data_IF_668080043655
#
_entry.id   IF_668080043655
#
_cell.length_a   1.000
_cell.length_b   1.000
_cell.length_c   1.000
_cell.angle_alpha   90.00
_cell.angle_beta   90.00
_cell.angle_gamma   90.00
#
_symmetry.space_group_name_H-M   'P 1'
#
loop_
_entity.id
_entity.type
_entity.pdbx_description
1 polymer ?
#
# COMPACT_ATOMS: atom_id res chain seq x y z
N UNK A 1 -27.81 8.13 11.24
CA UNK A 1 -28.09 6.63 11.04
C UNK A 1 -28.25 6.63 9.47
N UNK A 2 -27.16 6.29 8.35
CA UNK A 2 -27.79 6.92 7.25
C UNK A 2 -28.49 6.25 6.41
N UNK A 3 -29.19 6.10 5.60
CA UNK A 3 -30.31 6.05 5.06
C UNK A 3 -29.71 4.69 4.02
N UNK A 4 -30.09 3.49 4.25
CA UNK A 4 -29.80 2.38 3.28
C UNK A 4 -29.70 2.73 1.70
N UNK A 5 -30.06 3.65 1.15
CA UNK A 5 -30.18 4.42 -0.23
C UNK A 5 -29.14 5.19 -0.27
N UNK A 6 -29.15 5.75 0.71
CA UNK A 6 -28.07 6.33 0.58
C UNK A 6 -26.55 6.30 0.76
N UNK A 7 -26.49 4.98 1.46
CA UNK A 7 -25.11 4.55 1.41
C UNK A 7 -24.78 3.51 0.14
N UNK A 8 -25.76 2.71 -0.89
CA UNK A 8 -25.82 2.17 -1.46
C UNK A 8 -25.33 3.16 -2.86
N UNK A 9 -25.71 4.08 -2.87
CA UNK A 9 -25.39 5.58 -3.65
C UNK A 9 -24.05 5.95 -3.78
N UNK A 10 -23.44 6.14 -2.45
CA UNK A 10 -22.31 6.84 -2.34
C UNK A 10 -21.01 5.44 -2.50
N UNK A 11 -21.98 3.92 -2.38
CA UNK A 11 -20.78 3.02 -2.64
C UNK A 11 -20.70 2.97 -4.00
N UNK A 12 -21.76 3.11 -4.75
CA UNK A 12 -21.74 3.32 -6.57
C UNK A 12 -20.90 3.90 -6.97
N UNK A 13 -21.05 5.54 -6.47
CA UNK A 13 -19.93 6.64 -6.90
C UNK A 13 -18.52 5.84 -7.03
N UNK A 14 -18.30 5.52 -5.72
CA UNK A 14 -16.65 5.09 -5.35
C UNK A 14 -16.71 3.38 -5.98
N UNK A 15 -17.19 2.77 -6.30
CA UNK A 15 -17.23 2.20 -7.81
C UNK A 15 -16.79 2.79 -8.98
N UNK A 16 -17.34 3.34 -9.47
CA UNK A 16 -17.04 4.78 -10.83
C UNK A 16 -15.55 5.24 -10.61
N UNK A 17 -15.80 5.97 -9.52
CA UNK A 17 -14.30 6.61 -8.78
C UNK A 17 -13.25 5.49 -9.43
N UNK A 18 -12.83 4.18 -8.59
CA UNK A 18 -12.09 3.19 -8.51
C UNK A 18 -12.10 2.67 -10.16
N UNK A 19 -12.97 2.50 -10.82
CA UNK A 19 -13.11 2.17 -12.14
C UNK A 19 -12.29 3.31 -13.28
N UNK A 20 -12.40 4.62 -13.16
CA UNK A 20 -11.75 5.64 -13.75
C UNK A 20 -10.66 5.90 -13.56
N UNK A 21 -10.04 5.52 -12.07
CA UNK A 21 -8.38 4.90 -11.80
C UNK A 21 -8.12 3.77 -12.12
N UNK A 22 -8.31 3.07 -12.92
CA UNK A 22 -8.10 1.97 -13.81
C UNK A 22 -8.06 0.23 -12.74
N UNK A 23 -8.91 0.43 -11.66
CA UNK A 23 -9.40 -0.71 -11.00
C UNK A 23 -10.51 -1.18 -11.80
N UNK A 24 -10.10 -2.70 -12.24
CA UNK A 24 -11.09 -3.91 -12.59
C UNK A 24 -11.31 -4.28 -12.16
N UNK A 25 -11.19 -4.81 -10.62
CA UNK A 25 -11.49 -5.91 -9.42
C UNK A 25 -11.32 -5.29 -8.39
N UNK A 26 -12.32 -5.76 -7.40
CA UNK A 26 -12.63 -4.83 -5.80
C UNK A 26 -12.75 -6.57 -4.97
N UNK A 27 -12.11 -6.60 -4.04
CA UNK A 27 -12.59 -7.74 -3.54
C UNK A 27 -13.38 -7.51 -2.55
N UNK A 28 -14.54 -7.96 -2.20
CA UNK A 28 -15.85 -8.10 -1.15
C UNK A 28 -15.88 -9.46 -0.38
N UNK A 29 -15.99 -9.12 1.06
CA UNK A 29 -16.15 -10.29 2.02
C UNK A 29 -17.71 -10.99 1.59
N UNK A 30 -17.98 -12.28 2.22
CA UNK A 30 -19.37 -12.39 1.37
C UNK A 30 -20.10 -12.05 2.35
N UNK A 31 -20.35 -11.45 3.91
CA UNK A 31 -21.02 -10.90 4.01
C UNK A 31 -21.28 -9.57 3.34
N UNK A 32 -20.47 -8.63 3.27
CA UNK A 32 -20.98 -7.93 2.76
C UNK A 32 -21.67 -7.77 1.23
N UNK A 33 -21.32 -8.98 0.18
CA UNK A 33 -21.95 -9.59 -0.86
C UNK A 33 -23.48 -9.84 -0.37
N UNK A 34 -23.66 -10.28 0.91
CA UNK A 34 -24.79 -11.08 1.02
C UNK A 34 -25.91 -9.53 1.55
N UNK A 35 -25.32 -8.73 2.24
CA UNK A 35 -25.40 -7.53 2.71
C UNK A 35 -26.18 -6.43 1.44
N UNK A 36 -25.61 -6.49 0.48
CA UNK A 36 -25.74 -6.01 -0.79
C UNK A 36 -26.91 -6.51 -1.49
N UNK A 37 -27.00 -7.76 -1.25
CA UNK A 37 -28.03 -8.39 -2.08
C UNK A 37 -29.62 -8.70 -1.52
N UNK A 38 -29.34 -8.03 -0.05
CA UNK A 38 -30.69 -7.45 0.84
C UNK A 38 -31.11 -6.58 0.36
N UNK A 39 -30.02 -5.28 0.30
CA UNK A 39 -30.28 -4.04 0.59
C UNK A 39 -31.04 -3.69 -1.12
N UNK A 40 -30.35 -4.53 -2.20
CA UNK A 40 -30.73 -3.89 -3.40
C UNK A 40 -32.06 -4.70 -3.80
N UNK A 41 -32.62 -5.04 -2.93
CA UNK A 41 -33.93 -6.40 -3.44
C UNK A 41 -33.19 -7.68 -4.69
N UNK A 42 -34.40 -8.43 -3.67
CA UNK A 42 -34.37 -9.19 -4.53
C UNK A 42 -34.98 -9.20 -6.28
N UNK A 43 -33.77 -9.17 -7.11
CA UNK A 43 -33.92 -9.56 -8.51
C UNK A 43 -33.71 -10.74 -8.82
N UNK A 44 -34.14 -11.83 -9.25
CA UNK A 44 -33.78 -13.19 -9.33
C UNK A 44 -32.70 -13.35 -10.08
N UNK A 45 -31.97 -14.18 -10.05
CA UNK A 45 -30.35 -14.63 -11.26
C UNK A 45 -31.11 -15.42 -12.09
N UNK A 46 -30.53 -14.50 -13.41
CA UNK A 46 -30.67 -15.42 -14.60
C UNK A 46 -30.01 -16.59 -14.45
N UNK A 47 -30.69 -17.81 -14.89
CA UNK A 47 -30.23 -19.10 -15.01
C UNK A 47 -29.29 -19.15 -15.62
N UNK A 48 -27.46 -20.00 -14.94
CA UNK A 48 -26.79 -20.21 -15.89
C UNK A 48 -26.64 -21.03 -16.99
N UNK A 49 -25.87 -20.99 -18.63
CA UNK A 49 -25.74 -21.76 -19.12
C UNK A 49 -24.46 -22.06 -19.15
N UNK A 50 -24.01 -23.47 -19.02
CA UNK A 50 -22.90 -24.58 -18.94
C UNK A 50 -21.85 -24.01 -19.80
N UNK A 51 -20.78 -24.18 -19.48
CA UNK A 51 -19.12 -23.99 -20.34
C UNK A 51 -18.80 -25.64 -20.88
N UNK A 52 -18.84 -25.58 -21.62
CA UNK A 52 -18.15 -26.93 -22.39
C UNK A 52 -16.61 -27.76 -22.02
N UNK A 53 -16.79 -28.76 -21.50
CA UNK A 53 -15.50 -29.74 -21.49
C UNK A 53 -14.99 -29.55 -22.84
N UNK A 54 -13.42 -30.08 -22.93
CA UNK A 54 -12.56 -30.36 -23.57
C UNK A 54 -12.25 -31.90 -23.71
N UNK A 55 -12.40 -32.66 -24.71
CA UNK A 55 -12.17 -33.75 -25.16
C UNK A 55 -12.01 -34.30 -26.37
N UNK A 56 -11.05 -34.53 -26.81
CA UNK A 56 -10.99 -35.41 -28.05
C UNK A 56 -11.89 -35.99 -29.69
N UNK A 57 -11.21 -35.69 -30.75
CA UNK A 57 -11.38 -36.61 -31.42
C UNK A 57 -12.42 -36.55 -32.64
N UNK A 58 -11.41 -36.58 -33.74
CA UNK A 58 -11.60 -36.81 -35.18
C UNK A 58 -12.82 -36.55 -35.92
N UNK A 59 -13.17 -36.14 -37.19
CA UNK A 59 -13.76 -36.49 -38.53
C UNK A 59 -14.51 -35.61 -38.97
N UNK A 60 -13.93 -34.90 -39.76
CA UNK A 60 -14.63 -34.40 -41.55
C UNK A 60 -15.97 -33.91 -41.90
N UNK A 61 -15.21 -32.97 -43.09
CA UNK A 61 -16.13 -32.46 -43.96
C UNK A 61 -17.65 -30.91 -42.75
N UNK A 62 -17.89 -30.39 -43.61
CA UNK A 62 -17.59 -29.48 -45.00
C UNK A 62 -18.25 -28.03 -45.12
N UNK A 63 -17.72 -26.62 -45.50
CA UNK A 63 -18.81 -25.88 -46.74
C UNK A 63 -19.17 -25.04 -45.53
N UNK A 64 -18.07 -23.60 -45.83
CA UNK A 64 -19.05 -22.35 -45.63
C UNK A 64 -19.82 -22.38 -46.71
N UNK A 65 -20.93 -21.11 -47.18
CA UNK A 65 -20.56 -19.93 -46.90
C UNK A 65 -21.40 -18.60 -46.59
N UNK A 66 -20.63 -17.23 -46.26
CA UNK A 66 -20.90 -16.69 -46.18
C UNK A 66 -21.92 -15.37 -47.31
N UNK A 67 -23.63 -15.17 -46.46
CA UNK A 67 -23.54 -13.88 -47.94
C UNK A 67 -24.32 -12.40 -46.58
N UNK A 68 -24.65 -11.52 -47.20
CA UNK A 68 -24.25 -9.99 -46.67
C UNK A 68 -25.87 -9.31 -47.24
N UNK A 69 -26.17 -8.55 -46.19
CA UNK A 69 -27.63 -8.19 -47.20
C UNK A 69 -27.14 -6.50 -45.83
N UNK A 70 -27.57 -5.48 -47.21
CA UNK A 70 -27.76 -4.14 -47.15
C UNK A 70 -28.98 -3.37 -46.53
N UNK A 71 -28.94 -2.35 -45.83
CA UNK A 71 -29.70 -1.43 -46.07
C UNK A 71 -31.11 -0.87 -45.78
N UNK A 72 -31.53 -0.08 -44.72
CA UNK A 72 -33.08 0.58 -44.61
C UNK A 72 -32.99 1.72 -43.68
N UNK A 73 -33.42 2.46 -44.45
CA UNK A 73 -33.75 3.94 -43.78
C UNK A 73 -35.07 4.26 -42.50
N UNK A 74 -34.78 5.58 -42.09
CA UNK A 74 -35.95 6.24 -41.28
C UNK A 74 -37.07 5.83 -40.52
N UNK A 75 -36.98 7.38 -38.97
CA UNK A 75 -37.78 7.24 -38.64
C UNK A 75 -37.56 7.61 -36.80
N UNK A 76 -37.46 8.98 -37.45
CA UNK A 76 -37.18 10.14 -36.34
C UNK A 76 -38.32 9.56 -35.09
N UNK A 77 -38.22 9.92 -33.76
CA UNK A 77 -39.66 10.75 -33.17
C UNK A 77 -38.87 11.83 -32.21
N UNK A 78 -40.04 13.04 -31.42
CA UNK A 78 -39.32 14.35 -31.33
C UNK A 78 -39.42 13.90 -29.86
N UNK A 79 -38.40 15.00 -29.52
CA UNK A 79 -37.84 14.98 -28.66
C UNK A 79 -38.39 16.40 -27.64
N UNK A 80 -38.90 15.85 -26.32
CA UNK A 80 -39.42 16.96 -25.53
C UNK A 80 -38.60 17.67 -24.87
N UNK A 81 -39.21 18.82 -24.44
CA UNK A 81 -37.98 20.35 -23.82
C UNK A 81 -37.60 19.21 -22.67
N UNK A 82 -36.51 19.19 -22.45
CA UNK A 82 -35.83 19.04 -20.83
C UNK A 82 -35.64 20.51 -20.07
N UNK A 83 -36.48 20.64 -19.16
CA UNK A 83 -36.04 21.86 -18.65
C UNK A 83 -34.68 22.04 -17.81
N UNK A 84 -33.76 23.32 -17.86
CA UNK A 84 -32.27 22.83 -17.60
C UNK A 84 -32.44 23.07 -15.92
N UNK A 85 -32.35 21.70 -15.21
CA UNK A 85 -31.85 21.91 -13.96
C UNK A 85 -30.63 22.94 -13.92
N UNK A 86 -30.57 23.81 -12.38
CA UNK A 86 -29.63 24.53 -12.64
C UNK A 86 -28.11 23.99 -12.11
N UNK A 87 -27.10 24.05 -12.49
CA UNK A 87 -25.87 23.53 -12.35
C UNK A 87 -25.08 23.80 -10.49
N UNK A 88 -25.73 23.71 -9.53
CA UNK A 88 -25.41 23.61 -8.52
C UNK A 88 -23.58 23.60 -8.85
N UNK A 89 -23.33 24.90 -8.72
CA UNK A 89 -21.48 24.93 -8.87
C UNK A 89 -20.99 24.60 -7.56
N UNK A 90 -20.32 23.06 -7.04
CA UNK A 90 -19.45 22.93 -6.02
C UNK A 90 -18.50 24.04 -5.70
N UNK A 91 -18.22 24.83 -4.82
CA UNK A 91 -16.88 25.77 -4.68
C UNK A 91 -15.62 24.46 -4.80
N UNK A 92 -14.88 24.85 -5.87
CA UNK A 92 -13.23 24.41 -6.53
C UNK A 92 -12.64 24.56 -4.86
N UNK A 93 -12.36 23.66 -4.13
CA UNK A 93 -11.61 23.50 -3.37
C UNK A 93 -10.35 24.26 -3.74
N UNK A 94 -9.26 25.34 -3.07
CA UNK A 94 -8.65 26.12 -3.12
C UNK A 94 -7.48 25.24 -3.90
N UNK A 95 -6.70 25.48 -5.06
CA UNK A 95 -6.01 24.57 -5.60
C UNK A 95 -4.16 24.72 -4.38
N UNK A 96 -4.44 23.53 -4.05
CA UNK A 96 -3.34 22.93 -3.14
C UNK A 96 -2.24 23.12 -4.27
N UNK A 97 -1.18 24.95 -3.59
CA UNK A 97 -0.22 24.76 -4.55
C UNK A 97 0.84 23.35 -4.55
N UNK A 98 1.52 23.30 -5.94
CA UNK A 98 1.86 21.96 -6.21
C UNK A 98 3.07 21.70 -5.12
N UNK A 99 3.53 20.57 -4.82
CA UNK A 99 4.60 20.23 -3.95
C UNK A 99 5.79 20.46 -5.01
N UNK A 100 6.97 20.57 -4.28
CA UNK A 100 7.91 21.76 -5.27
C UNK A 100 8.72 20.12 -5.91
N UNK A 101 9.80 20.24 -6.11
CA UNK A 101 10.34 19.51 -7.03
C UNK A 101 11.58 18.94 -5.62
N UNK A 102 11.53 17.39 -5.74
CA UNK A 102 12.47 16.20 -4.76
C UNK A 102 13.77 17.28 -4.31
N UNK A 103 14.25 17.45 -3.17
CA UNK A 103 15.33 18.13 -2.22
C UNK A 103 16.46 17.55 -2.58
N UNK A 104 17.75 18.11 -2.97
CA UNK A 104 18.74 17.34 -3.36
C UNK A 104 19.31 17.38 -1.32
N UNK A 105 19.80 16.29 -0.92
CA UNK A 105 19.92 16.19 0.45
C UNK A 105 21.48 16.73 0.44
N UNK A 106 22.22 17.29 1.22
CA UNK A 106 23.98 17.44 1.46
C UNK A 106 23.82 17.29 3.27
N UNK A 107 24.43 16.41 3.56
CA UNK A 107 24.66 15.73 4.86
C UNK A 107 26.23 16.57 5.28
N UNK A 108 26.69 17.39 6.50
CA UNK A 108 27.96 17.65 6.91
C UNK A 108 29.16 16.44 6.94
N UNK A 109 30.07 16.91 6.87
CA UNK A 109 31.09 15.53 7.07
C UNK A 109 30.82 15.23 9.02
N UNK A 110 31.25 13.98 8.92
CA UNK A 110 31.18 13.63 10.70
C UNK A 110 30.84 12.04 10.75
N UNK A 111 30.14 11.80 11.77
CA UNK A 111 30.24 10.23 11.88
C UNK A 111 28.71 10.37 11.57
N UNK A 112 28.32 9.05 11.80
CA UNK A 112 26.96 8.74 11.52
C UNK A 112 25.98 9.39 12.77
N UNK A 113 26.65 9.69 13.45
CA UNK A 113 25.28 10.18 14.36
C UNK A 113 25.03 11.87 14.30
N UNK A 114 26.16 12.51 14.24
CA UNK A 114 25.61 13.44 13.88
C UNK A 114 25.26 13.85 12.08
N UNK A 115 25.69 13.24 11.11
CA UNK A 115 25.00 13.36 10.29
C UNK A 115 22.93 12.78 10.67
N UNK A 116 23.11 11.40 11.29
CA UNK A 116 21.56 11.13 10.63
C UNK A 116 21.11 12.42 11.86
N UNK A 117 21.52 13.03 12.91
CA UNK A 117 20.83 14.15 13.02
C UNK A 117 20.86 15.42 12.71
N UNK A 118 21.56 15.85 11.67
CA UNK A 118 21.61 16.66 10.63
C UNK A 118 20.79 16.34 9.44
N UNK A 119 20.43 15.52 9.21
CA UNK A 119 19.09 15.02 8.43
C UNK A 119 17.46 15.28 8.85
N UNK A 120 17.96 14.70 10.50
CA UNK A 120 16.58 15.06 10.99
C UNK A 120 15.89 15.97 11.50
N UNK A 121 17.11 17.24 11.96
CA UNK A 121 17.23 18.35 11.52
C UNK A 121 16.53 18.90 10.02
N UNK A 122 17.18 18.81 9.45
CA UNK A 122 16.66 19.43 8.00
C UNK A 122 15.11 18.68 7.40
N UNK A 123 15.04 17.72 7.84
CA UNK A 123 13.59 16.99 7.52
C UNK A 123 12.20 18.15 8.98
N UNK A 124 12.74 18.15 9.40
CA UNK A 124 11.61 18.53 10.80
C UNK A 124 11.86 19.79 10.45
N UNK A 125 12.97 20.83 9.90
CA UNK A 125 12.52 22.10 9.33
C UNK A 125 12.39 22.20 8.00
N UNK A 126 12.52 21.71 7.40
CA UNK A 126 11.48 21.57 5.87
C UNK A 126 10.42 22.24 6.26
N UNK A 127 9.95 23.57 4.97
CA UNK A 127 9.20 24.20 4.76
C UNK A 127 7.70 23.51 3.93
N UNK A 128 7.69 22.32 3.31
CA UNK A 128 6.82 21.55 2.78
C UNK A 128 6.68 20.22 4.01
N UNK A 129 7.47 19.49 4.51
CA UNK A 129 7.10 18.78 5.58
C UNK A 129 6.37 19.20 6.32
N UNK A 130 6.29 20.37 7.32
CA UNK A 130 5.61 21.38 8.02
C UNK A 130 4.25 21.25 7.34
N UNK A 131 4.28 21.91 6.16
CA UNK A 131 2.90 22.04 5.58
C UNK A 131 1.99 21.18 5.69
N UNK A 132 2.35 20.36 5.53
CA UNK A 132 1.76 18.81 5.44
C UNK A 132 1.43 18.33 7.14
N UNK A 133 2.17 18.99 8.07
CA UNK A 133 1.71 18.55 9.50
C UNK A 133 0.47 19.08 10.47
N UNK A 134 -0.91 18.77 10.49
CA UNK A 134 -1.90 18.71 11.23
C UNK A 134 -1.49 19.06 12.37
N UNK A 135 -2.54 19.85 13.35
CA UNK A 135 -2.23 20.20 14.55
C UNK A 135 -2.07 18.93 15.44
N UNK A 136 -0.97 19.38 16.18
CA UNK A 136 -0.85 18.03 17.17
C UNK A 136 0.33 17.07 16.58
N UNK A 137 0.64 16.86 15.17
CA UNK A 137 1.91 15.99 14.60
C UNK A 137 2.59 16.53 14.19
N UNK A 138 4.02 15.84 14.36
CA UNK A 138 5.11 15.86 14.35
C UNK A 138 5.57 15.08 12.63
N UNK A 139 6.76 15.60 12.18
CA UNK A 139 7.59 14.80 11.22
C UNK A 139 7.58 13.28 11.89
N UNK A 140 7.84 12.22 11.20
CA UNK A 140 7.76 10.79 11.36
C UNK A 140 9.59 10.64 10.78
N UNK A 141 10.45 10.61 11.95
CA UNK A 141 11.58 10.68 11.61
C UNK A 141 12.11 8.89 11.67
N UNK A 142 13.23 8.47 11.13
CA UNK A 142 13.26 7.47 11.17
C UNK A 142 14.00 7.19 12.94
N UNK A 143 14.08 5.74 13.28
CA UNK A 143 14.10 5.61 14.71
C UNK A 143 14.84 4.34 14.92
N UNK A 144 16.05 4.42 15.80
CA UNK A 144 16.86 2.67 15.98
C UNK A 144 18.21 2.88 16.11
N UNK A 145 19.06 2.34 16.27
CA UNK A 145 20.50 1.94 15.97
C UNK A 145 21.15 2.65 14.73
N UNK A 146 22.47 4.08 14.68
CA UNK A 146 22.91 4.42 13.27
C UNK A 146 23.81 3.55 12.88
N UNK A 147 23.87 1.94 14.04
CA UNK A 147 24.68 0.67 13.51
C UNK A 147 23.81 -0.31 12.99
N UNK A 148 22.60 -0.01 12.99
CA UNK A 148 22.02 -1.25 12.43
C UNK A 148 21.78 -2.14 11.29
N UNK A 149 22.31 -3.70 11.56
CA UNK A 149 22.39 -4.17 10.69
C UNK A 149 21.09 -4.22 9.48
N UNK A 150 20.32 -4.30 10.41
CA UNK A 150 18.75 -4.61 9.33
C UNK A 150 18.16 -2.94 9.35
N UNK A 151 17.43 -2.46 8.39
CA UNK A 151 16.56 -1.44 7.96
C UNK A 151 15.60 -1.66 7.47
N UNK A 152 14.39 -1.54 8.72
CA UNK A 152 12.80 -1.51 8.07
C UNK A 152 12.17 -0.25 7.91
N UNK A 153 11.74 -0.52 6.06
CA UNK A 153 11.19 0.33 5.82
C UNK A 153 9.40 0.44 5.74
N UNK A 154 8.85 1.13 6.33
CA UNK A 154 7.43 1.04 6.94
C UNK A 154 6.66 2.27 5.60
N UNK A 155 5.21 1.68 5.36
CA UNK A 155 4.39 2.50 4.50
C UNK A 155 4.19 4.05 5.22
N UNK A 156 3.82 5.04 4.58
CA UNK A 156 3.36 6.08 5.27
C UNK A 156 2.02 6.26 6.56
N UNK A 157 2.79 7.26 7.59
CA UNK A 157 2.28 7.33 8.80
C UNK A 157 0.99 7.30 8.91
N UNK A 158 1.03 6.83 10.30
CA UNK A 158 -0.40 6.64 10.97
C UNK A 158 -0.72 7.90 11.82
N UNK A 159 -1.89 7.68 12.23
CA UNK A 159 -2.55 8.93 13.06
C UNK A 159 -1.37 9.46 14.18
N UNK A 160 -1.14 8.10 15.03
CA UNK A 160 -0.57 7.92 16.14
C UNK A 160 0.99 7.85 15.95
N UNK A 161 1.06 7.57 14.41
CA UNK A 161 3.17 8.01 14.37
C UNK A 161 3.35 9.54 14.19
N UNK A 162 2.49 9.59 13.61
CA UNK A 162 2.23 11.70 13.61
C UNK A 162 2.46 12.21 14.61
N UNK A 163 1.56 11.72 15.83
CA UNK A 163 1.17 12.33 17.02
C UNK A 163 2.78 12.21 17.72
N UNK A 164 3.36 11.00 17.63
CA UNK A 164 4.37 10.28 18.49
C UNK A 164 5.55 10.77 17.41
N UNK A 165 6.08 11.64 16.69
CA UNK A 165 6.80 11.55 15.55
C UNK A 165 7.66 10.78 15.67
N UNK A 166 7.33 9.28 15.41
CA UNK A 166 7.83 7.73 15.48
C UNK A 166 7.45 7.26 14.69
N UNK A 167 8.01 6.33 13.80
CA UNK A 167 7.05 5.19 13.10
C UNK A 167 7.15 4.02 13.86
N UNK A 168 6.28 3.39 13.42
CA UNK A 168 5.83 1.72 13.90
C UNK A 168 5.46 2.25 15.62
N UNK A 169 4.56 3.16 15.92
CA UNK A 169 3.88 2.90 17.14
C UNK A 169 2.83 2.72 16.48
N UNK A 170 1.60 2.65 18.29
CA UNK A 170 0.24 1.94 17.76
C UNK A 170 0.29 0.44 17.68
N UNK A 171 -1.04 -0.18 17.46
CA UNK A 171 -0.80 -1.88 17.23
C UNK A 171 -0.32 -2.56 15.80
N UNK A 172 0.13 -1.66 15.00
CA UNK A 172 0.92 -2.51 13.74
C UNK A 172 2.52 -2.64 14.66
N UNK A 173 3.45 -1.29 15.28
CA UNK A 173 4.29 -1.14 15.41
C UNK A 173 4.45 -2.66 16.81
N UNK A 174 3.23 -2.40 17.83
CA UNK A 174 3.66 -3.81 18.64
C UNK A 174 3.51 -5.37 18.40
N UNK A 175 2.87 -5.11 17.24
CA UNK A 175 3.19 -6.40 16.33
C UNK A 175 4.20 -6.51 15.57
N UNK A 176 5.01 -5.79 15.22
CA UNK A 176 6.58 -6.25 14.84
C UNK A 176 7.35 -5.87 15.53
N UNK A 177 6.73 -5.83 16.56
CA UNK A 177 8.18 -5.63 18.40
C UNK A 177 7.75 -6.96 18.49
N UNK A 178 6.88 -7.64 18.72
CA UNK A 178 6.76 -8.98 19.21
C UNK A 178 6.92 -9.80 18.04
N UNK A 179 7.31 -9.97 16.76
CA UNK A 179 7.53 -10.44 15.76
C UNK A 179 9.54 -10.37 15.93
N UNK A 180 10.02 -9.54 15.97
CA UNK A 180 11.29 -9.16 16.65
C UNK A 180 12.10 -9.43 17.22
N UNK A 181 11.06 -9.54 18.28
CA UNK A 181 11.75 -10.59 19.83
C UNK A 181 11.55 -11.62 19.48
N UNK A 182 10.52 -12.23 18.97
CA UNK A 182 10.57 -13.83 18.70
C UNK A 182 12.06 -14.44 17.97
N UNK A 183 12.13 -13.04 17.28
CA UNK A 183 13.88 -13.64 16.25
C UNK A 183 14.87 -12.87 17.02
N UNK A 184 14.89 -12.60 18.75
CA UNK A 184 15.84 -11.76 19.17
C UNK A 184 16.94 -11.12 18.04
N UNK A 185 16.08 -10.06 17.79
CA UNK A 185 16.10 -9.22 16.70
C UNK A 185 16.34 -7.99 17.87
N UNK A 186 17.31 -7.23 18.53
CA UNK A 186 17.28 -6.19 18.96
C UNK A 186 16.98 -4.75 18.40
N UNK A 187 16.86 -3.68 19.67
CA UNK A 187 16.55 -2.62 19.33
C UNK A 187 18.33 -1.96 18.85
N UNK A 188 19.37 -1.91 18.85
CA UNK A 188 20.82 -2.59 18.58
C UNK A 188 20.73 -2.76 17.50
N UNK A 189 20.33 -3.64 16.66
CA UNK A 189 20.26 -4.05 15.18
C UNK A 189 19.71 -3.56 14.29
N UNK A 190 18.39 -2.84 14.61
CA UNK A 190 17.48 -2.35 13.94
C UNK A 190 17.32 -0.75 13.86
N UNK A 191 16.80 -0.60 12.12
CA UNK A 191 17.05 0.58 12.21
C UNK A 191 15.24 0.75 11.73
N UNK A 192 14.15 1.49 12.11
CA UNK A 192 12.55 1.71 11.46
C UNK A 192 12.42 3.23 10.57
N UNK A 193 12.14 3.46 9.35
CA UNK A 193 11.56 4.46 9.03
C UNK A 193 10.46 4.30 7.89
N UNK A 194 9.93 5.27 8.06
CA UNK A 194 8.67 5.29 6.82
C UNK A 194 9.07 5.83 5.40
N UNK A 195 8.82 5.50 4.61
CA UNK A 195 8.66 5.92 3.10
C UNK A 195 8.77 7.76 2.83
N UNK A 196 7.16 8.07 3.98
CA UNK A 196 6.98 9.28 4.25
C UNK A 196 7.35 9.62 5.57
N UNK A 197 8.01 11.37 5.71
CA UNK A 197 7.52 12.26 6.96
C UNK A 197 6.52 13.00 7.30
N UNK A 198 5.73 12.60 6.96
CA UNK A 198 4.17 13.20 6.94
C UNK A 198 3.13 11.97 6.65
N UNK A 199 1.81 12.29 7.38
CA UNK A 199 1.04 11.17 6.91
C UNK A 199 -0.12 12.49 5.90
N UNK A 200 0.03 11.16 4.78
CA UNK A 200 -0.81 12.57 3.41
C UNK A 200 -2.22 11.91 4.44
N UNK A 201 -2.91 13.62 4.20
CA UNK A 201 -4.03 13.65 4.18
C UNK A 201 -5.31 13.21 3.63
N UNK A 202 -6.10 12.18 4.38
CA UNK A 202 -7.35 11.48 3.47
C UNK A 202 -8.17 12.76 2.92
N UNK A 203 -9.08 12.21 1.91
CA UNK A 203 -9.80 12.75 1.27
C UNK A 203 -11.50 13.21 2.30
N UNK A 204 -11.25 12.36 3.18
CA UNK A 204 -12.38 12.71 4.31
C UNK A 204 -11.52 12.83 5.81
N UNK A 205 -12.32 13.22 6.71
CA UNK A 205 -11.72 13.62 7.96
C UNK A 205 -11.06 12.40 8.82
N UNK A 206 -11.65 11.27 8.26
CA UNK A 206 -11.40 10.06 8.56
C UNK A 206 -10.85 9.03 7.64
N UNK A 207 -9.84 8.13 7.93
CA UNK A 207 -9.28 7.01 7.28
C UNK A 207 -7.83 7.33 6.82
N UNK A 208 -7.54 6.13 5.96
CA UNK A 208 -6.14 6.11 5.12
C UNK A 208 -5.94 6.81 3.75
N UNK A 209 -5.18 7.19 3.03
CA UNK A 209 -4.84 6.74 1.73
C UNK A 209 -3.24 6.73 1.59
N UNK A 210 -2.87 6.16 0.55
CA UNK A 210 -1.52 6.12 -0.33
C UNK A 210 -1.04 7.93 -0.25
N UNK A 211 0.25 7.86 -0.36
CA UNK A 211 0.71 8.95 -0.83
C UNK A 211 0.78 8.91 -2.22
N UNK A 212 0.47 9.92 -3.06
CA UNK A 212 0.55 10.18 -4.41
C UNK A 212 2.17 9.92 -5.02
N UNK A 213 2.35 10.15 -6.07
CA UNK A 213 4.05 9.90 -7.11
C UNK A 213 4.65 11.32 -6.19
N UNK A 214 3.86 12.53 -6.29
CA UNK A 214 4.66 12.91 -5.89
C UNK A 214 4.87 13.88 -4.82
N UNK A 215 4.05 13.44 -3.72
CA UNK A 215 4.26 13.05 -2.12
C UNK A 215 5.40 11.96 -2.32
N UNK A 216 5.67 10.90 -2.39
CA UNK A 216 6.43 9.55 -2.55
C UNK A 216 7.85 10.11 -3.17
N UNK A 217 8.04 11.12 -4.33
CA UNK A 217 9.06 11.32 -4.90
C UNK A 217 9.85 12.69 -3.90
N UNK A 218 9.24 13.41 -3.46
CA UNK A 218 10.03 14.81 -2.04
C UNK A 218 10.47 13.99 -1.20
N UNK A 219 9.89 12.67 -0.75
CA UNK A 219 10.38 11.93 0.57
C UNK A 219 11.68 11.06 0.41
N UNK A 220 11.68 10.54 -0.91
CA UNK A 220 12.56 9.27 -1.51
C UNK A 220 14.22 9.73 -0.92
N UNK A 221 15.04 11.13 -1.18
CA UNK A 221 15.56 11.92 -0.99
C UNK A 221 15.82 11.90 0.78
N UNK A 222 15.12 11.58 1.44
CA UNK A 222 15.50 11.82 3.05
C UNK A 222 15.55 10.17 2.79
N UNK A 223 14.73 9.41 2.86
CA UNK A 223 14.79 7.86 2.85
C UNK A 223 16.32 7.15 2.66
N UNK A 224 16.96 7.72 1.42
CA UNK A 224 17.88 7.33 0.93
C UNK A 224 19.30 7.98 1.77
N UNK A 225 18.98 8.83 2.06
CA UNK A 225 19.76 9.80 2.71
C UNK A 225 20.06 9.13 4.41
N UNK A 226 18.60 8.64 4.68
CA UNK A 226 19.02 7.89 5.96
C UNK A 226 19.54 6.14 5.86
N UNK A 227 19.15 5.48 4.43
CA UNK A 227 19.96 4.41 4.26
C UNK A 227 21.44 4.84 4.51
N UNK A 228 21.54 5.36 3.34
CA UNK A 228 23.33 5.77 3.37
C UNK A 228 23.94 6.42 4.45
N UNK A 229 23.29 6.80 5.16
CA UNK A 229 23.85 7.60 6.72
C UNK A 229 24.29 6.11 7.30
N UNK A 230 22.74 5.10 7.87
CA UNK A 230 23.06 3.67 8.52
C UNK A 230 24.42 2.55 7.91
N UNK A 231 23.65 2.77 6.69
CA UNK A 231 24.37 1.50 5.71
C UNK A 231 23.59 -0.12 6.34
N UNK A 232 23.00 -0.55 6.10
CA UNK A 232 22.59 -1.72 6.47
C UNK A 232 23.20 -2.57 5.88
N UNK A 233 23.55 -3.94 6.72
CA UNK A 233 23.31 -5.09 5.78
C UNK A 233 22.04 -5.45 4.70
N UNK A 234 21.33 -5.61 5.50
CA UNK A 234 19.46 -6.44 4.94
C UNK A 234 18.68 -4.62 5.07
N UNK A 235 17.99 -4.28 3.98
CA UNK A 235 17.08 -3.53 3.75
C UNK A 235 15.63 -4.80 4.16
N UNK A 236 14.67 -4.08 4.75
CA UNK A 236 12.84 -4.92 4.63
C UNK A 236 12.26 -3.89 4.36
N UNK A 237 11.47 -4.08 3.24
CA UNK A 237 10.61 -3.56 2.45
C UNK A 237 9.21 -4.07 2.99
N UNK A 238 8.12 -3.26 4.31
CA UNK A 238 7.42 -3.62 4.65
C UNK A 238 5.91 -3.24 4.34
N UNK A 239 5.23 -4.49 3.25
CA UNK A 239 4.19 -3.56 2.67
C UNK A 239 4.48 -3.41 0.87
N UNK A 240 3.70 -2.79 0.32
CA UNK A 240 3.63 -2.66 -1.12
C UNK A 240 4.00 -1.25 -1.42
N UNK A 241 3.87 -0.21 -0.08
CA UNK A 241 4.13 0.97 -0.70
C UNK A 241 5.74 1.11 -0.41
N UNK A 242 6.23 0.26 0.67
CA UNK A 242 7.85 0.25 0.60
C UNK A 242 8.78 -0.28 -0.58
N UNK A 243 7.84 -1.19 -0.86
CA UNK A 243 8.37 -2.28 -2.07
C UNK A 243 8.46 -1.03 -3.15
N UNK A 244 7.50 -0.91 -3.73
CA UNK A 244 7.30 0.08 -4.85
C UNK A 244 8.67 1.37 -4.42
N UNK A 245 8.42 1.90 -3.50
CA UNK A 245 9.39 2.82 -3.32
C UNK A 245 11.34 2.73 -3.31
N UNK A 246 11.06 1.66 -2.70
CA UNK A 246 12.74 0.76 -3.08
C UNK A 246 13.15 0.62 -4.65
N UNK A 247 11.95 -0.55 -4.78
CA UNK A 247 11.81 -1.07 -6.23
C UNK A 247 10.79 -1.06 -6.97
N UNK A 248 10.87 0.32 -7.66
CA UNK A 248 9.47 1.14 -8.52
C UNK A 248 9.41 -0.41 -9.76
N UNK A 249 8.54 -0.29 -9.96
CA UNK A 249 8.08 -1.20 -11.08
C UNK A 249 8.05 -2.52 -10.99
N UNK A 250 8.20 -3.03 -9.79
CA UNK A 250 8.84 -4.11 -9.39
C UNK A 250 6.96 -5.19 -9.61
N UNK A 251 7.28 -6.31 -9.23
CA UNK A 251 5.90 -7.57 -8.84
C UNK A 251 5.19 -6.78 -7.91
N UNK A 252 4.11 -7.30 -7.89
CA UNK A 252 3.14 -6.82 -6.72
C UNK A 252 3.60 -7.64 -5.02
N UNK A 253 3.32 -7.22 -3.99
CA UNK A 253 3.71 -7.59 -2.78
C UNK A 253 4.00 -8.79 -2.52
N UNK A 254 2.74 -9.28 -2.58
CA UNK A 254 2.10 -10.68 -2.65
C UNK A 254 3.06 -12.00 -3.76
N UNK A 255 3.55 -11.42 -4.63
CA UNK A 255 4.56 -11.81 -5.53
C UNK A 255 5.64 -11.67 -4.89
N UNK A 256 6.49 -10.52 -4.26
CA UNK A 256 7.47 -10.59 -4.21
C UNK A 256 8.39 -10.69 -3.01
N UNK A 257 7.11 -11.25 -2.17
CA UNK A 257 7.60 -10.76 -0.82
C UNK A 257 8.63 -12.22 -1.08
N UNK A 258 9.55 -12.09 0.26
CA UNK A 258 10.39 -13.26 0.58
C UNK A 258 11.38 -13.99 -0.71
N UNK A 259 11.40 -12.90 -1.18
CA UNK A 259 12.50 -13.07 -2.99
C UNK A 259 13.68 -11.98 -2.39
N UNK A 260 14.69 -11.69 -2.70
CA UNK A 260 15.57 -10.95 -2.51
C UNK A 260 15.61 -10.04 -3.86
N UNK A 261 16.11 -9.00 -3.43
CA UNK A 261 16.28 -8.00 -4.38
C UNK A 261 17.46 -7.04 -4.08
N UNK A 262 17.65 -6.27 -4.85
CA UNK A 262 18.84 -5.21 -5.04
C UNK A 262 18.49 -3.74 -4.65
N UNK A 263 18.95 -3.73 -3.69
CA UNK A 263 19.02 -1.71 -3.84
C UNK A 263 20.13 -1.56 -3.69
N UNK A 264 21.12 -0.90 -4.49
CA UNK A 264 21.74 -0.16 -4.70
C UNK A 264 23.38 -1.21 -3.69
N UNK A 265 23.13 -2.62 -4.36
CA UNK A 265 24.22 -3.27 -3.65
C UNK A 265 23.79 -3.82 -2.13
N UNK A 266 22.59 -3.40 -1.49
CA UNK A 266 22.34 -3.59 -0.12
C UNK A 266 21.05 -4.39 -0.57
N UNK A 267 21.31 -5.92 0.01
CA UNK A 267 20.13 -6.95 0.40
C UNK A 267 19.11 -6.33 0.45
N UNK A 268 17.86 -6.42 -0.33
CA UNK A 268 16.29 -6.02 -0.10
C UNK A 268 15.09 -7.73 -0.06
N UNK A 269 14.71 -7.68 1.17
CA UNK A 269 13.21 -8.25 1.13
C UNK A 269 12.02 -7.83 1.39
N UNK A 270 11.02 -7.81 0.31
CA UNK A 270 9.84 -7.73 0.57
C UNK A 270 9.06 -8.20 1.54
N UNK A 271 8.99 -7.95 2.41
CA UNK A 271 7.36 -8.80 3.42
C UNK A 271 5.93 -7.74 3.40
N UNK A 272 5.18 -8.79 4.32
CA UNK A 272 3.78 -8.28 4.63
C UNK A 272 4.26 -6.68 5.44
N UNK A 273 3.23 -5.84 5.41
CA UNK A 273 3.34 -5.27 6.34
C UNK A 273 3.01 -5.48 7.84
N UNK A 274 2.75 -5.35 8.92
CA UNK A 274 2.45 -5.62 10.74
C UNK A 274 0.73 -5.19 10.17
N UNK A 275 0.61 -4.24 9.83
CA UNK A 275 -1.01 -3.79 9.51
C UNK A 275 -2.03 -4.97 8.49
N UNK A 276 -1.07 -5.78 7.91
CA UNK A 276 -2.03 -6.64 6.73
C UNK A 276 -2.20 -8.02 7.81
N UNK A 277 -1.67 -8.50 8.68
CA UNK A 277 -1.09 -9.80 9.66
C UNK A 277 -2.46 -9.26 10.60
N UNK A 278 -2.37 -7.97 11.06
CA UNK A 278 -3.88 -7.76 11.78
C UNK A 278 -5.26 -7.84 11.23
N UNK A 279 -5.23 -7.41 9.91
CA UNK A 279 -6.79 -7.17 9.27
C UNK A 279 -7.31 -8.80 8.77
N UNK A 280 -5.75 -9.58 8.39
CA UNK A 280 -5.79 -11.04 8.30
C UNK A 280 -4.51 -12.17 8.74
N UNK A 281 -5.75 -12.26 10.19
CA UNK A 281 -4.76 -12.97 11.51
C UNK A 281 -4.55 -14.33 10.94
N UNK A 282 -4.71 -15.04 9.87
CA UNK A 282 -4.66 -16.60 9.32
C UNK A 282 -3.54 -17.03 9.70
N UNK A 283 -3.26 -18.51 10.47
CA UNK A 283 -2.10 -19.14 10.69
C UNK A 283 -1.01 -19.13 9.72
N UNK A 284 -1.33 -18.97 7.96
CA UNK A 284 -1.08 -18.96 7.20
C UNK A 284 0.10 -17.99 6.61
N UNK A 285 -0.60 -16.31 7.08
CA UNK A 285 -0.04 -15.41 6.65
C UNK A 285 0.78 -14.87 7.46
N UNK A 286 0.75 -15.45 9.03
CA UNK A 286 1.59 -15.06 10.08
C UNK A 286 2.93 -16.09 9.74
N UNK A 287 2.69 -17.62 9.54
CA UNK A 287 3.97 -18.86 8.81
C UNK A 287 4.73 -17.73 7.88
N UNK A 288 3.99 -17.80 6.84
CA UNK A 288 4.67 -16.26 5.49
C UNK A 288 5.53 -15.60 6.27
N UNK A 289 4.96 -14.52 6.78
CA UNK A 289 6.10 -13.13 7.77
C UNK A 289 6.58 -14.00 7.87
N UNK A 290 6.73 -14.65 8.87
CA UNK A 290 7.88 -15.27 9.68
C UNK A 290 9.05 -15.72 9.32
N UNK A 291 8.25 -16.77 8.33
CA UNK A 291 9.07 -17.09 7.12
C UNK A 291 10.08 -16.26 6.43
N UNK A 292 9.99 -15.51 5.86
CA UNK A 292 10.69 -14.05 5.48
C UNK A 292 11.09 -13.36 6.68
N UNK A 293 11.04 -13.17 8.14
CA UNK A 293 11.64 -12.77 9.36
C UNK A 293 13.29 -13.92 9.46
N UNK A 294 13.14 -15.29 9.30
CA UNK A 294 13.99 -15.70 9.23
C UNK A 294 15.22 -15.80 7.77
N UNK A 295 14.63 -15.60 7.05
CA UNK A 295 15.63 -15.45 5.63
C UNK A 295 16.46 -13.99 6.09
N UNK A 296 15.99 -13.15 6.51
CA UNK A 296 16.49 -11.58 6.88
C UNK A 296 17.70 -12.22 7.79
N UNK A 297 16.97 -12.71 8.99
CA UNK A 297 18.30 -13.50 10.10
C UNK A 297 19.10 -14.41 9.70
N UNK A 298 19.21 -15.18 8.55
CA UNK A 298 20.15 -15.76 8.06
C UNK A 298 21.10 -15.35 7.14
N UNK A 299 20.36 -13.51 6.87
CA UNK A 299 21.13 -12.88 5.10
C UNK A 299 22.00 -11.84 6.65
N UNK A 300 21.24 -11.75 7.52
CA UNK A 300 22.06 -10.45 8.54
C UNK A 300 23.53 -11.47 9.51
N UNK A 301 23.48 -13.14 9.28
CA UNK A 301 24.52 -13.35 10.21
C UNK A 301 23.65 -13.94 11.73
N UNK A 302 22.20 -13.84 11.89
CA UNK A 302 21.46 -13.93 12.93
C UNK A 302 21.73 -15.38 13.32
N UNK A 303 21.88 -15.85 14.61
CA UNK A 303 21.82 -17.48 15.01
C UNK A 303 20.02 -17.44 14.98
N UNK A 304 19.69 -18.93 14.48
CA UNK A 304 18.42 -18.95 13.80
C UNK A 304 18.19 -20.80 14.97
N UNK A 305 17.93 -21.01 16.20
CA UNK A 305 17.53 -22.09 16.63
C UNK A 305 16.55 -23.23 16.15
N UNK A 306 16.37 -24.29 15.93
CA UNK A 306 15.59 -24.96 15.85
C UNK A 306 14.15 -24.46 16.22
N UNK A 307 13.70 -24.00 17.57
CA UNK A 307 12.75 -23.77 18.09
C UNK A 307 12.35 -22.67 17.25
N UNK A 308 12.37 -22.08 16.68
CA UNK A 308 11.99 -20.68 15.56
C UNK A 308 12.12 -20.93 14.20
N UNK A 309 12.74 -22.25 13.86
CA UNK A 309 12.50 -22.45 12.50
C UNK A 309 11.01 -23.61 12.42
N UNK A 310 10.71 -24.26 13.77
CA UNK A 310 9.56 -24.75 13.83
C UNK A 310 8.45 -24.02 14.70
N UNK A 311 8.78 -22.56 14.54
CA UNK A 311 7.69 -21.78 15.35
C UNK A 311 6.11 -22.16 14.84
N UNK A 312 6.10 -22.17 13.56
CA UNK A 312 4.70 -22.46 13.00
C UNK A 312 4.47 -23.73 11.97
N UNK A 313 5.50 -25.00 12.65
CA UNK A 313 5.32 -25.90 12.12
C UNK A 313 3.96 -26.92 12.85
N UNK A 314 3.41 -27.87 12.64
CA UNK A 314 2.86 -28.61 13.65
C UNK A 314 3.84 -29.50 14.21
N UNK A 315 3.16 -29.81 15.89
CA UNK A 315 3.78 -30.00 16.57
C UNK A 315 3.74 -31.76 16.62
#
# INVERSE_FOLDING_TARGET
>A
MIDPADAIEALLDELKRQRAAGVTKVSVSPESLEFLRKAAGTSRPATAAPSPKATGGDSVRGASPVAAFTAGVKGERPATPVRPTPVVVTPAAAPVAPIPEPPVVTLPAGDKVARLAALHALIAQCPETRRHLLPGHRPVLGHGSVDARIFFVGEAPTVEEAEAGRPFVGASGELLRKILAAGLIGEELTYLAPVMGWRPEPPTVHGKRPPNARELAFNLPYLRAQIEVVRPQVIVALGAQACEALHPGGPPITQARGKWLDYQGIPLLPTFHPNYLLHNPSATAKRTAWEDILLVMERAGLPISDKQRAYFLPK
#
